data_IF_610382541411
#
_entry.id   IF_610382541411
#
_cell.length_a   1.000
_cell.length_b   1.000
_cell.length_c   1.000
_cell.angle_alpha   90.00
_cell.angle_beta   90.00
_cell.angle_gamma   90.00
#
_symmetry.space_group_name_H-M   'P 1'
#
loop_
_entity.id
_entity.type
_entity.pdbx_description
1 polymer ?
#
# COMPACT_ATOMS: atom_id res chain seq x y z
N UNK A 1 6.01 8.87 -12.60
CA UNK A 1 5.05 7.68 -12.26
C UNK A 1 5.94 6.09 -12.46
N UNK A 2 6.45 6.46 -13.47
CA UNK A 2 6.85 4.61 -14.59
C UNK A 2 8.01 4.30 -13.53
N UNK A 3 8.95 5.31 -13.39
CA UNK A 3 10.72 4.78 -12.27
C UNK A 3 10.05 4.67 -11.06
N UNK A 4 8.94 4.79 -10.49
CA UNK A 4 8.36 4.93 -9.12
C UNK A 4 8.09 3.27 -8.85
N UNK A 5 7.40 3.07 -10.29
CA UNK A 5 6.76 1.38 -10.08
C UNK A 5 7.79 0.80 -9.84
N UNK A 6 8.56 1.18 -11.01
CA UNK A 6 9.80 0.34 -11.37
C UNK A 6 10.71 -0.46 -9.99
N UNK A 7 10.79 0.66 -9.59
CA UNK A 7 11.96 0.46 -8.00
C UNK A 7 10.86 -0.22 -7.18
N UNK A 8 9.57 0.14 -6.83
CA UNK A 8 8.56 -0.54 -6.37
C UNK A 8 8.71 -2.04 -6.19
N UNK A 9 8.42 -2.29 -7.69
CA UNK A 9 8.74 -3.98 -7.94
C UNK A 9 9.94 -4.18 -7.91
N UNK A 10 10.81 -3.74 -8.15
CA UNK A 10 12.50 -4.20 -7.94
C UNK A 10 12.56 -4.36 -6.56
N UNK A 11 11.88 -3.91 -5.31
CA UNK A 11 12.40 -4.05 -4.25
C UNK A 11 11.22 -4.90 -3.57
N UNK A 12 10.09 -5.12 -3.94
CA UNK A 12 8.81 -5.90 -3.57
C UNK A 12 8.67 -6.88 -4.09
N UNK A 13 8.83 -7.04 -5.58
CA UNK A 13 8.50 -7.67 -6.83
C UNK A 13 7.16 -7.30 -6.92
N UNK A 14 6.27 -8.42 -7.71
CA UNK A 14 5.42 -8.11 -8.76
C UNK A 14 4.06 -8.05 -7.62
N UNK A 15 4.17 -8.55 -6.30
CA UNK A 15 3.17 -8.84 -5.35
C UNK A 15 3.96 -8.41 -3.90
N UNK A 16 4.05 -6.96 -3.85
CA UNK A 16 4.65 -6.45 -2.74
C UNK A 16 3.74 -6.87 -1.37
N UNK A 17 2.98 -7.43 -1.41
CA UNK A 17 1.99 -7.73 -0.19
C UNK A 17 2.53 -9.15 0.44
N UNK A 18 3.06 -9.89 -0.57
CA UNK A 18 3.57 -11.16 -0.45
C UNK A 18 5.20 -11.22 0.20
N UNK A 19 5.82 -10.08 -0.15
CA UNK A 19 7.03 -9.68 0.13
C UNK A 19 8.01 -9.70 1.25
N UNK A 20 8.56 -10.43 2.11
CA UNK A 20 8.98 -9.99 3.07
C UNK A 20 9.69 -9.45 3.74
N UNK A 21 10.51 -8.55 2.74
CA UNK A 21 10.61 -6.80 3.00
C UNK A 21 9.78 -5.68 3.26
N UNK A 22 8.69 -6.17 2.41
CA UNK A 22 7.45 -5.40 2.98
C UNK A 22 7.28 -5.72 4.41
N UNK A 23 7.58 -4.47 5.61
CA UNK A 23 6.74 -4.89 6.92
C UNK A 23 5.31 -4.48 7.16
N UNK A 24 4.80 -4.99 7.94
CA UNK A 24 3.21 -4.75 8.85
C UNK A 24 3.09 -3.99 9.19
N UNK A 25 2.24 -3.08 9.38
CA UNK A 25 1.84 -1.88 10.08
C UNK A 25 1.37 -2.53 11.77
N UNK A 26 2.12 -1.73 12.22
CA UNK A 26 2.32 -1.99 13.96
C UNK A 26 0.89 -2.19 14.99
N UNK A 27 0.09 -2.16 14.35
CA UNK A 27 -1.82 -2.55 15.12
C UNK A 27 -2.82 -1.96 13.82
N UNK A 28 -3.69 -2.23 14.44
CA UNK A 28 -5.34 -2.14 13.93
C UNK A 28 -6.06 -0.60 13.59
N UNK A 29 -5.24 0.19 14.73
CA UNK A 29 -5.85 1.53 14.79
C UNK A 29 -4.99 1.97 13.57
N UNK A 30 -3.34 1.74 13.56
CA UNK A 30 -2.52 2.09 12.62
C UNK A 30 -3.09 2.15 11.09
N UNK A 31 -3.52 0.94 11.16
CA UNK A 31 -4.21 0.50 9.80
C UNK A 31 -5.27 1.17 9.49
N UNK A 32 -6.00 1.14 10.09
CA UNK A 32 -7.59 2.32 10.11
C UNK A 32 -7.02 3.40 9.66
N UNK A 33 -6.41 4.16 10.43
CA UNK A 33 -6.06 5.66 10.27
C UNK A 33 -6.09 5.70 8.25
N UNK A 34 -4.81 5.02 8.31
CA UNK A 34 -3.96 4.76 6.76
C UNK A 34 -5.37 4.57 6.03
N UNK A 35 -5.98 3.74 5.83
CA UNK A 35 -6.89 3.03 4.91
C UNK A 35 -8.13 4.27 4.57
N UNK A 36 -8.35 5.18 6.04
CA UNK A 36 -9.15 6.02 5.73
C UNK A 36 -8.72 7.27 5.05
N UNK A 37 -7.51 7.52 5.15
CA UNK A 37 -6.57 8.48 4.40
C UNK A 37 -7.00 8.31 2.69
N UNK A 38 -6.60 7.18 2.48
CA UNK A 38 -6.82 6.31 1.10
C UNK A 38 -8.39 6.16 0.33
N UNK A 39 -9.25 6.54 1.54
CA UNK A 39 -10.84 6.35 1.38
C UNK A 39 -11.45 7.61 1.02
N UNK A 40 -10.67 8.64 1.91
CA UNK A 40 -11.12 10.36 1.40
C UNK A 40 -11.14 10.38 -0.11
N UNK A 41 -12.21 11.22 -0.38
CA UNK A 41 -12.97 11.42 -1.61
C UNK A 41 -11.62 12.30 -2.80
N UNK A 42 -10.44 13.13 -1.70
CA UNK A 42 -10.04 13.61 -2.53
C UNK A 42 -8.63 12.74 -3.30
N UNK A 43 -8.49 11.79 -2.54
CA UNK A 43 -7.29 10.64 -2.86
C UNK A 43 -8.51 9.59 -3.83
N UNK A 44 -9.41 8.82 -3.68
CA UNK A 44 -10.59 7.85 -4.39
C UNK A 44 -10.55 8.52 -5.45
N UNK A 45 -10.26 7.38 -6.68
CA UNK A 45 -10.13 7.61 -7.84
C UNK A 45 -8.72 8.41 -8.83
N UNK A 46 -8.10 8.63 -7.27
CA UNK A 46 -6.54 9.10 -8.05
C UNK A 46 -5.36 8.26 -7.98
N UNK A 47 -5.75 7.20 -7.35
CA UNK A 47 -4.59 6.09 -7.15
C UNK A 47 -3.72 5.67 -8.57
N UNK A 48 -2.98 5.90 -8.84
CA UNK A 48 -2.19 5.29 -10.42
C UNK A 48 -1.39 4.06 -10.25
N UNK A 49 -1.34 3.85 -8.73
CA UNK A 49 -0.34 2.44 -8.62
C UNK A 49 -0.68 1.98 -6.91
N UNK A 50 -0.40 1.00 -6.75
CA UNK A 50 -0.32 0.64 -5.12
C UNK A 50 -2.01 0.51 -4.88
N UNK A 51 -2.10 0.81 -3.31
CA UNK A 51 -3.66 1.15 -2.57
C UNK A 51 -4.37 -0.25 -2.10
N UNK A 52 -3.67 -1.39 -2.50
CA UNK A 52 -4.14 -2.66 -2.08
C UNK A 52 -3.96 -2.63 -0.85
N UNK A 53 -4.77 -3.69 0.03
CA UNK A 53 -4.49 -3.94 1.42
C UNK A 53 -4.79 -5.05 2.11
N UNK A 54 -3.90 -5.46 2.96
CA UNK A 54 -4.94 -6.71 3.94
C UNK A 54 -4.62 -6.34 5.11
N UNK A 55 -6.04 -6.64 5.93
CA UNK A 55 -5.89 -6.45 7.25
C UNK A 55 -6.04 -7.80 7.77
N UNK A 56 -4.50 -8.23 7.83
CA UNK A 56 -4.39 -9.67 8.61
C UNK A 56 -4.19 -9.34 9.76
N UNK A 57 -5.54 -9.64 10.74
CA UNK A 57 -6.32 -9.61 11.90
C UNK A 57 -4.70 -10.59 12.77
#
# INVERSE_FOLDING_TARGET
IESLKQTLTSFFGDKPLLSPDLSRIVNTNHFSRLTKLLDDQRAFGKIVHGGERDEKL
#
